data_IF_108417676540
#
_entry.id   IF_108417676540
#
_cell.length_a   1.000
_cell.length_b   1.000
_cell.length_c   1.000
_cell.angle_alpha   90.00
_cell.angle_beta   90.00
_cell.angle_gamma   90.00
#
_symmetry.space_group_name_H-M   'P 1'
#
loop_
_entity.id
_entity.type
_entity.pdbx_description
1 polymer ?
#
# COMPACT_ATOMS: atom_id res chain seq x y z
N UNK A 1 9.49 -28.07 26.78
CA UNK A 1 8.60 -27.19 26.01
C UNK A 1 9.59 -26.12 25.20
N UNK A 2 10.01 -26.35 24.01
CA UNK A 2 11.02 -25.43 22.94
C UNK A 2 10.29 -24.50 22.60
N UNK A 3 9.88 -23.02 22.90
CA UNK A 3 9.60 -22.30 22.18
C UNK A 3 10.06 -22.34 20.23
N UNK A 4 9.48 -22.50 19.90
CA UNK A 4 9.30 -22.39 18.39
C UNK A 4 9.79 -20.75 18.01
N UNK A 5 10.74 -20.44 17.99
CA UNK A 5 10.99 -18.94 17.44
C UNK A 5 11.11 -18.81 15.94
N UNK A 6 9.20 -18.53 15.23
CA UNK A 6 9.43 -18.47 14.24
C UNK A 6 9.55 -17.19 13.61
N UNK A 7 10.58 -16.85 13.37
CA UNK A 7 10.95 -15.53 12.69
C UNK A 7 11.11 -15.74 11.20
N UNK A 8 10.76 -15.21 10.19
CA UNK A 8 10.38 -15.25 8.76
C UNK A 8 12.00 -15.14 8.15
N UNK A 9 12.00 -16.18 7.70
CA UNK A 9 13.60 -16.56 6.57
C UNK A 9 13.67 -15.58 5.43
N UNK A 10 14.07 -15.07 5.11
CA UNK A 10 13.67 -14.17 3.63
C UNK A 10 14.27 -15.16 2.63
N UNK A 11 14.77 -16.06 2.65
CA UNK A 11 15.55 -16.75 1.90
C UNK A 11 14.59 -17.87 1.88
N UNK A 12 14.13 -18.60 2.49
CA UNK A 12 12.73 -19.83 2.46
C UNK A 12 11.35 -19.04 1.95
N UNK A 13 11.50 -17.87 0.85
CA UNK A 13 10.15 -17.26 0.47
C UNK A 13 8.91 -18.60 -0.12
N UNK A 14 9.69 -19.61 -0.58
CA UNK A 14 8.37 -20.72 -0.79
C UNK A 14 7.69 -21.51 0.41
N UNK A 15 8.06 -20.96 1.48
CA UNK A 15 7.15 -20.84 3.17
C UNK A 15 6.31 -20.22 3.61
N UNK A 16 6.04 -19.04 2.38
CA UNK A 16 5.48 -18.26 3.09
C UNK A 16 4.45 -17.43 1.47
N UNK A 17 3.49 -17.19 1.99
CA UNK A 17 2.36 -16.28 0.65
C UNK A 17 1.42 -14.58 1.65
N UNK A 18 1.69 -14.17 0.34
CA UNK A 18 0.94 -12.79 1.17
C UNK A 18 -0.44 -13.07 0.53
N UNK A 19 -1.20 -13.01 1.68
CA UNK A 19 -2.32 -12.44 1.09
C UNK A 19 -2.73 -11.28 1.13
N UNK A 20 -3.49 -10.59 0.53
CA UNK A 20 -4.24 -9.59 0.57
C UNK A 20 -5.87 -9.36 0.41
N UNK A 21 -6.17 -8.80 1.32
CA UNK A 21 -7.52 -9.05 1.66
C UNK A 21 -8.00 -6.87 1.84
N UNK A 22 -9.52 -6.85 1.95
CA UNK A 22 -9.50 -5.46 1.61
C UNK A 22 -10.82 -5.15 2.05
N UNK A 23 -11.42 -4.20 3.11
CA UNK A 23 -12.87 -3.81 3.29
C UNK A 23 -13.27 -2.15 3.81
N UNK A 24 -14.39 -2.34 4.27
CA UNK A 24 -14.74 -0.78 4.64
C UNK A 24 -14.73 -1.02 6.23
N UNK A 25 -13.79 -1.66 6.88
CA UNK A 25 -13.36 -1.63 8.37
C UNK A 25 -12.41 -2.12 8.74
N UNK A 26 -12.06 -2.23 10.07
CA UNK A 26 -10.91 -3.07 10.65
C UNK A 26 -11.25 -4.45 10.78
N UNK A 27 -12.65 -4.81 10.68
CA UNK A 27 -12.64 -6.69 10.86
C UNK A 27 -12.67 -7.18 9.47
N UNK A 28 -11.58 -7.96 9.85
CA UNK A 28 -11.16 -9.04 8.54
C UNK A 28 -12.32 -10.10 8.29
N UNK A 29 -13.48 -10.38 8.67
CA UNK A 29 -15.00 -10.70 8.05
C UNK A 29 -15.54 -10.32 7.20
N UNK A 30 -15.25 -8.83 6.96
CA UNK A 30 -15.79 -7.80 6.25
C UNK A 30 -15.05 -7.50 5.04
N UNK A 31 -13.89 -8.58 4.52
CA UNK A 31 -13.23 -8.20 3.95
C UNK A 31 -13.26 -8.93 2.66
N UNK A 32 -12.49 -8.63 1.74
CA UNK A 32 -12.74 -9.97 0.25
C UNK A 32 -11.56 -9.62 0.09
N UNK A 33 -10.88 -10.71 -0.69
CA UNK A 33 -9.52 -11.09 -1.08
C UNK A 33 -9.31 -10.78 -2.81
N UNK A 34 -7.78 -9.80 -2.82
CA UNK A 34 -7.98 -8.87 -3.51
C UNK A 34 -6.91 -9.53 -4.87
N UNK A 35 -7.40 -9.56 -5.78
CA UNK A 35 -6.90 -10.33 -6.58
C UNK A 35 -5.64 -9.40 -7.33
N UNK A 36 -5.04 -10.04 -6.59
CA UNK A 36 -3.31 -9.05 -6.74
C UNK A 36 -2.64 -8.78 -8.26
N UNK A 37 -2.34 -7.96 -9.06
CA UNK A 37 -1.54 -7.85 -10.33
C UNK A 37 -3.23 -7.83 -11.22
N UNK A 38 -4.17 -8.11 -11.09
CA UNK A 38 -5.14 -8.26 -11.83
C UNK A 38 -5.76 -6.63 -12.33
N UNK A 39 -5.83 -6.48 -13.69
CA UNK A 39 -6.63 -5.42 -14.34
C UNK A 39 -7.67 -5.19 -13.82
N UNK A 40 -8.53 -6.30 -12.90
CA UNK A 40 -9.83 -6.09 -12.21
C UNK A 40 -9.83 -5.05 -10.65
N UNK A 41 -10.55 -4.29 -10.42
CA UNK A 41 -10.53 -3.38 -9.61
C UNK A 41 -11.88 -4.33 -8.34
N UNK A 42 -11.34 -4.29 -7.31
CA UNK A 42 -12.50 -4.87 -6.44
C UNK A 42 -12.72 -3.86 -5.57
N UNK A 43 -14.71 -3.88 -5.70
CA UNK A 43 -15.37 -2.49 -5.33
C UNK A 43 -15.41 -3.30 -3.18
N UNK A 44 -15.03 -1.91 -3.25
CA UNK A 44 -15.59 -1.76 -1.39
C UNK A 44 -16.12 -1.05 -1.31
N UNK A 45 -17.74 -1.09 -0.52
CA UNK A 45 -18.82 -0.21 -0.21
C UNK A 45 -19.14 0.09 1.17
N UNK A 46 -19.03 1.00 1.57
CA UNK A 46 -19.47 1.35 3.16
C UNK A 46 -20.44 2.74 3.12
N UNK A 47 -20.84 3.35 4.57
CA UNK A 47 -21.89 4.24 4.14
C UNK A 47 -20.89 5.48 4.18
N UNK A 48 -19.60 5.46 3.89
CA UNK A 48 -18.84 6.82 4.14
C UNK A 48 -18.44 6.98 2.43
N UNK A 49 -18.09 6.12 1.92
CA UNK A 49 -17.64 5.79 0.19
C UNK A 49 -18.20 4.45 -0.34
N UNK A 50 -17.97 4.65 -1.80
CA UNK A 50 -17.60 3.31 -2.54
C UNK A 50 -16.90 3.58 -3.64
N UNK A 51 -15.71 2.87 -3.36
CA UNK A 51 -14.08 2.51 -3.67
C UNK A 51 -13.77 1.03 -4.52
N UNK A 52 -12.64 1.38 -5.13
CA UNK A 52 -12.56 0.45 -6.40
C UNK A 52 -11.09 0.48 -5.85
N UNK A 53 -10.32 -0.53 -5.73
CA UNK A 53 -9.34 -0.56 -5.03
C UNK A 53 -8.41 -1.69 -6.21
N UNK A 54 -7.07 -1.66 -6.66
CA UNK A 54 -6.80 -2.21 -7.56
C UNK A 54 -4.80 -2.36 -6.99
N UNK A 55 -4.30 -3.30 -6.33
CA UNK A 55 -3.25 -3.56 -5.57
C UNK A 55 -2.43 -4.56 -6.40
N UNK A 56 -1.15 -3.84 -6.68
CA UNK A 56 -0.17 -4.45 -7.63
C UNK A 56 1.14 -4.42 -7.05
N UNK A 57 1.75 -5.58 -7.27
CA UNK A 57 3.34 -6.10 -6.34
C UNK A 57 4.03 -6.61 -7.02
N UNK A 58 5.07 -5.93 -7.62
CA UNK A 58 6.03 -6.70 -8.47
C UNK A 58 6.59 -7.77 -7.53
N UNK A 59 7.12 -8.84 -8.72
CA UNK A 59 7.49 -10.21 -7.87
C UNK A 59 6.87 -10.48 -7.33
N UNK A 60 4.98 -10.62 -7.22
CA UNK A 60 4.38 -10.82 -6.22
C UNK A 60 4.52 -12.89 -5.79
N UNK A 61 4.23 -12.94 -4.84
CA UNK A 61 4.12 -14.31 -4.51
C UNK A 61 3.05 -14.66 -2.96
N UNK A 62 1.70 -15.18 -3.30
CA UNK A 62 0.70 -15.12 -2.66
C UNK A 62 -0.49 -15.56 -2.97
N UNK A 63 -1.37 -15.30 -2.21
CA UNK A 63 -2.51 -15.68 -2.50
C UNK A 63 -3.94 -14.66 -3.12
N UNK A 64 -4.62 -14.79 -4.12
CA UNK A 64 -4.56 -16.08 -5.13
C UNK A 64 -3.99 -17.03 -5.66
N UNK A 65 -3.61 -17.70 -5.88
CA UNK A 65 -2.18 -18.56 -6.59
C UNK A 65 -2.24 -18.38 -8.02
N UNK A 66 -3.26 -17.86 -8.65
CA UNK A 66 -3.61 -17.74 -9.98
C UNK A 66 -3.75 -16.10 -10.29
N UNK A 67 -2.45 -15.52 -9.44
CA UNK A 67 -2.74 -14.02 -9.46
C UNK A 67 -1.46 -13.69 -9.89
N UNK A 68 -1.14 -12.51 -11.07
CA UNK A 68 0.26 -13.00 -11.83
C UNK A 68 1.33 -12.33 -10.60
N UNK A 69 2.79 -12.75 -10.71
CA UNK A 69 3.34 -12.05 -10.03
C UNK A 69 4.04 -11.17 -10.48
N UNK A 70 3.56 -10.50 -11.54
CA UNK A 70 3.75 -9.11 -11.87
C UNK A 70 2.80 -8.08 -12.74
N UNK A 71 2.81 -6.86 -13.29
CA UNK A 71 1.48 -6.09 -13.69
C UNK A 71 2.20 -5.08 -14.86
N UNK A 72 1.54 -5.05 -15.95
CA UNK A 72 2.18 -3.71 -16.80
C UNK A 72 2.28 -1.94 -16.71
N UNK A 73 1.50 -2.14 -15.44
CA UNK A 73 1.90 -0.89 -14.46
C UNK A 73 3.46 -1.15 -14.31
N UNK A 74 4.44 -1.49 -13.78
CA UNK A 74 5.67 -1.54 -13.72
C UNK A 74 6.34 -1.37 -14.91
N UNK A 75 6.08 -1.75 -16.14
CA UNK A 75 6.46 -1.28 -17.40
C UNK A 75 6.25 0.19 -17.73
N UNK A 76 5.39 0.62 -17.31
CA UNK A 76 4.80 2.29 -17.63
C UNK A 76 6.05 3.07 -17.16
N UNK A 77 6.55 4.24 -18.18
CA UNK A 77 7.69 4.73 -17.84
C UNK A 77 7.80 5.29 -16.50
N UNK A 78 6.74 5.81 -15.82
CA UNK A 78 6.31 6.63 -14.29
C UNK A 78 6.73 5.66 -13.69
N UNK A 79 6.41 4.55 -13.32
CA UNK A 79 6.76 3.41 -12.69
C UNK A 79 7.73 2.53 -12.69
N UNK A 80 8.66 2.09 -13.81
CA UNK A 80 9.72 1.43 -13.53
C UNK A 80 10.43 1.12 -12.30
N UNK A 81 10.67 2.21 -11.83
CA UNK A 81 11.07 1.76 -10.43
C UNK A 81 10.39 1.57 -9.00
N UNK A 82 9.24 1.28 -9.41
CA UNK A 82 7.96 1.31 -8.21
C UNK A 82 7.97 -0.68 -7.78
N UNK A 83 8.05 -0.75 -6.15
CA UNK A 83 7.86 -1.90 -6.23
C UNK A 83 6.12 -2.58 -5.78
N UNK A 84 5.69 -1.95 -5.97
CA UNK A 84 4.06 -1.40 -5.10
C UNK A 84 3.02 -0.49 -5.82
N UNK A 85 1.79 -0.80 -6.17
CA UNK A 85 1.23 0.32 -5.99
C UNK A 85 -0.16 -0.46 -4.99
N UNK A 86 -0.80 0.53 -4.46
CA UNK A 86 -1.96 1.02 -4.12
C UNK A 86 -3.12 1.67 -4.82
N UNK A 87 -3.72 1.54 -5.74
CA UNK A 87 -4.11 1.97 -6.71
C UNK A 87 -5.89 2.34 -6.00
N UNK A 88 -6.49 3.25 -6.36
CA UNK A 88 -7.69 3.47 -5.82
C UNK A 88 -8.94 4.50 -6.65
N UNK A 89 -10.21 4.09 -7.16
CA UNK A 89 -10.88 5.45 -7.29
C UNK A 89 -12.05 5.23 -5.96
N UNK A 90 -12.35 6.66 -5.62
CA UNK A 90 -13.13 6.50 -4.85
C UNK A 90 -13.85 7.95 -4.94
N UNK A 91 -15.42 7.50 -4.36
CA UNK A 91 -16.56 8.45 -4.63
C UNK A 91 -17.07 8.31 -2.70
N UNK A 92 -17.10 9.74 -2.20
CA UNK A 92 -17.35 10.22 -1.16
C UNK A 92 -19.09 10.15 -0.96
N UNK A 93 -19.81 9.36 0.00
CA UNK A 93 -21.16 9.53 0.22
C UNK A 93 -21.76 10.89 1.14
N UNK A 94 -20.46 11.52 1.76
CA UNK A 94 -20.36 12.79 2.40
C UNK A 94 -19.36 13.11 1.84
N UNK A 95 -19.60 15.13 1.85
CA UNK A 95 -18.08 15.54 2.29
C UNK A 95 -16.97 15.52 3.06
N UNK A 96 -15.41 15.60 2.65
CA UNK A 96 -14.58 15.06 3.65
C UNK A 96 -13.36 15.96 3.92
N UNK A 97 -13.36 16.67 4.46
CA UNK A 97 -12.63 18.32 4.67
C UNK A 97 -11.15 17.34 4.53
N UNK A 98 -10.46 18.09 3.66
CA UNK A 98 -9.07 18.03 3.36
C UNK A 98 -8.18 17.55 4.64
N UNK A 99 -8.40 18.76 5.53
CA UNK A 99 -7.69 17.92 6.84
C UNK A 99 -8.28 16.91 7.55
N UNK A 100 -9.32 16.60 7.22
CA UNK A 100 -9.51 15.11 7.59
C UNK A 100 -9.34 13.73 7.24
N UNK A 101 -8.97 13.68 5.97
CA UNK A 101 -8.80 12.67 5.08
C UNK A 101 -7.21 12.38 5.71
N UNK A 102 -6.67 11.37 6.17
CA UNK A 102 -5.66 10.72 6.49
C UNK A 102 -5.70 8.79 6.35
N UNK A 103 -4.28 8.55 5.30
CA UNK A 103 -3.87 7.74 4.98
C UNK A 103 -2.71 7.39 5.36
N UNK A 104 -2.38 6.09 5.51
CA UNK A 104 -1.45 5.45 5.88
C UNK A 104 -1.73 4.04 6.18
N UNK A 105 -0.33 3.11 7.68
CA UNK A 105 -0.44 2.49 8.18
C UNK A 105 -0.33 2.22 9.75
N UNK A 106 -1.05 1.13 10.08
CA UNK A 106 -1.33 1.05 11.51
C UNK A 106 -1.51 -0.28 11.94
N UNK A 107 -1.45 -0.36 13.30
CA UNK A 107 -1.82 -1.85 14.05
C UNK A 107 -2.42 -1.42 14.95
N UNK A 108 -3.36 -3.01 15.27
CA UNK A 108 -4.33 -2.76 16.77
C UNK A 108 -3.66 -3.10 17.86
N UNK A 109 -2.29 -3.50 17.98
CA UNK A 109 -1.98 -4.11 18.90
C UNK A 109 -0.12 -3.64 18.72
N UNK A 110 0.20 -3.20 19.77
CA UNK A 110 1.36 -2.70 19.88
C UNK A 110 3.01 -4.07 19.62
N UNK A 111 3.40 -3.16 18.83
CA UNK A 111 4.67 -3.83 18.12
C UNK A 111 6.22 -3.16 18.67
N UNK A 112 5.91 -2.84 19.85
CA UNK A 112 7.68 -2.30 20.60
C UNK A 112 8.43 -3.27 20.51
N UNK A 113 7.97 -4.74 20.47
CA UNK A 113 9.24 -5.88 21.03
C UNK A 113 9.70 -6.51 19.53
N UNK A 114 9.19 -5.53 18.32
CA UNK A 114 9.66 -5.50 17.45
C UNK A 114 10.40 -4.74 16.29
N UNK A 115 10.56 -3.13 16.98
CA UNK A 115 10.84 -2.67 16.47
C UNK A 115 12.43 -2.46 16.37
N UNK A 116 12.97 -1.94 15.12
CA UNK A 116 14.70 -2.05 14.94
C UNK A 116 15.38 -1.24 15.66
N UNK A 117 15.99 -1.49 16.41
CA UNK A 117 17.35 -0.69 16.69
C UNK A 117 17.59 0.75 15.95
N UNK A 118 17.54 1.91 16.51
CA UNK A 118 17.71 2.66 15.66
C UNK A 118 16.50 3.53 14.92
N UNK A 119 15.26 2.96 15.17
CA UNK A 119 14.05 3.26 14.38
C UNK A 119 13.70 4.36 14.24
N UNK A 120 14.17 5.54 15.53
CA UNK A 120 13.96 6.69 15.66
C UNK A 120 14.57 7.88 14.59
N UNK A 121 15.65 7.09 14.28
CA UNK A 121 16.78 7.74 13.40
C UNK A 121 16.64 7.49 12.03
N UNK A 122 15.97 6.01 11.77
CA UNK A 122 15.30 5.69 10.27
C UNK A 122 13.92 6.84 10.21
N UNK A 123 13.38 6.89 11.15
CA UNK A 123 11.99 7.62 10.74
C UNK A 123 12.20 9.42 10.32
N UNK A 124 13.09 9.86 11.70
CA UNK A 124 13.76 11.13 11.20
C UNK A 124 14.27 11.62 9.45
N UNK A 125 14.96 9.95 9.21
CA UNK A 125 15.77 10.40 7.71
C UNK A 125 14.06 10.22 6.68
N UNK A 126 13.11 9.39 6.87
CA UNK A 126 12.22 8.98 6.19
C UNK A 126 10.86 10.51 5.49
N UNK A 127 11.15 11.13 6.89
CA UNK A 127 10.21 12.54 7.28
C UNK A 127 11.22 13.39 6.94
N UNK A 128 12.23 13.80 6.43
CA UNK A 128 13.18 14.64 6.38
C UNK A 128 13.65 14.64 4.65
N UNK A 129 13.62 13.41 4.28
CA UNK A 129 14.03 12.99 2.82
C UNK A 129 12.82 12.31 1.60
N UNK A 130 12.45 11.82 2.51
CA UNK A 130 11.10 10.74 1.83
C UNK A 130 9.74 11.98 1.27
N UNK A 131 9.47 11.93 2.51
CA UNK A 131 8.10 12.62 2.73
C UNK A 131 7.64 13.22 4.28
N UNK A 132 7.77 14.04 4.23
CA UNK A 132 7.55 15.57 5.27
C UNK A 132 6.14 15.41 6.03
N UNK A 133 5.30 15.15 5.27
CA UNK A 133 4.26 14.85 5.24
C UNK A 133 3.66 13.86 6.79
N UNK A 134 4.51 12.89 6.89
CA UNK A 134 4.33 11.75 7.76
C UNK A 134 4.52 11.88 9.15
N UNK A 135 3.90 11.44 9.53
CA UNK A 135 3.56 11.48 11.46
C UNK A 135 3.59 10.21 12.13
N UNK A 136 3.96 10.07 13.04
CA UNK A 136 4.12 8.45 13.42
C UNK A 136 3.98 8.12 15.18
N UNK A 137 3.27 7.31 15.58
CA UNK A 137 3.69 6.80 17.15
C UNK A 137 4.23 5.18 17.43
N UNK A 138 5.33 5.18 17.25
CA UNK A 138 5.44 3.27 16.85
C UNK A 138 5.62 3.38 18.62
N UNK A 139 5.95 3.98 19.01
CA UNK A 139 5.75 3.32 20.83
C UNK A 139 4.36 3.76 21.43
N UNK A 140 2.99 3.46 20.79
CA UNK A 140 2.17 3.52 21.66
C UNK A 140 1.92 1.88 21.29
N UNK A 141 0.34 1.79 22.28
CA UNK A 141 -0.07 0.28 22.31
C UNK A 141 -0.87 -0.22 20.92
N UNK A 142 -0.76 1.10 19.94
CA UNK A 142 -1.90 1.06 18.60
C UNK A 142 -1.02 1.86 17.40
N UNK A 143 0.37 0.95 17.09
CA UNK A 143 1.11 2.00 16.83
C UNK A 143 0.41 2.20 15.21
N UNK A 144 0.79 3.74 14.51
CA UNK A 144 0.72 3.98 13.61
C UNK A 144 1.95 5.14 12.92
N UNK A 145 1.43 5.09 11.41
CA UNK A 145 2.33 5.78 10.84
C UNK A 145 1.70 6.78 9.47
N UNK A 146 1.29 7.39 9.71
CA UNK A 146 -0.09 8.39 8.80
C UNK A 146 0.42 9.54 8.10
N UNK A 147 -0.04 10.15 7.39
CA UNK A 147 0.11 11.46 6.67
C UNK A 147 -1.19 12.17 6.21
N UNK A 148 -1.16 13.31 5.72
CA UNK A 148 -2.15 13.81 4.85
C UNK A 148 -2.95 13.09 3.78
N UNK A 149 -3.92 12.52 3.37
CA UNK A 149 -4.23 12.14 2.03
C UNK A 149 -3.65 12.46 1.30
N UNK A 150 -3.97 13.97 1.29
CA UNK A 150 -3.42 14.63 -0.02
C UNK A 150 -1.95 14.72 -0.13
N UNK A 151 -1.12 14.57 0.52
CA UNK A 151 0.37 14.96 0.52
C UNK A 151 0.58 13.18 0.85
N UNK A 152 -0.61 12.61 0.54
CA UNK A 152 0.04 10.41 0.68
C UNK A 152 0.25 10.62 -0.50
N UNK A 153 -0.79 10.80 -1.24
CA UNK A 153 -0.83 10.47 -2.57
C UNK A 153 -0.15 10.83 -3.50
N UNK A 154 0.40 9.58 -4.79
CA UNK A 154 1.63 10.04 -5.33
C UNK A 154 0.94 10.33 -6.91
N UNK A 155 0.12 9.90 -6.58
CA UNK A 155 -0.68 10.37 -7.89
C UNK A 155 -2.24 10.78 -7.40
N UNK A 156 -3.29 11.54 -8.41
CA UNK A 156 -4.58 12.47 -7.41
C UNK A 156 -5.31 12.60 -9.05
N UNK A 157 -6.48 12.39 -9.36
CA UNK A 157 -6.92 12.62 -10.38
C UNK A 157 -8.51 13.35 -9.94
N UNK A 158 -8.58 14.35 -9.93
CA UNK A 158 -10.04 14.92 -9.59
C UNK A 158 -10.69 14.70 -11.17
N UNK A 159 -12.38 13.74 -10.88
CA UNK A 159 -12.74 13.19 -11.90
C UNK A 159 -14.42 14.50 -11.80
N UNK A 160 -15.13 13.53 -12.42
CA UNK A 160 -16.95 14.56 -12.42
C UNK A 160 -17.93 13.89 -11.57
N UNK A 161 -18.84 14.37 -11.29
CA UNK A 161 -19.61 14.24 -10.34
C UNK A 161 -20.36 13.04 -10.76
N UNK A 162 -21.16 11.85 -9.97
CA UNK A 162 -21.87 10.83 -10.73
C UNK A 162 -23.09 10.85 -11.15
N UNK A 163 -23.61 12.08 -10.82
CA UNK A 163 -25.03 12.42 -11.41
C UNK A 163 -24.85 13.14 -12.81
N UNK A 164 -23.52 13.16 -13.33
CA UNK A 164 -23.04 14.00 -14.44
C UNK A 164 -22.57 12.86 -15.34
N UNK A 165 -21.64 12.27 -14.91
CA UNK A 165 -20.76 10.85 -15.21
C UNK A 165 -21.07 9.48 -14.77
N UNK A 166 -21.07 8.13 -14.82
CA UNK A 166 -21.57 7.38 -14.20
C UNK A 166 -20.09 7.01 -13.70
N UNK A 167 -19.89 6.41 -11.93
CA UNK A 167 -18.75 5.89 -11.88
C UNK A 167 -18.30 4.90 -12.94
N UNK A 168 -19.08 3.90 -13.30
CA UNK A 168 -18.80 2.60 -14.29
C UNK A 168 -17.65 3.39 -15.33
N UNK A 169 -18.52 4.31 -15.66
CA UNK A 169 -17.89 5.12 -17.07
C UNK A 169 -16.13 5.83 -17.18
N UNK A 170 -16.71 6.21 -15.48
CA UNK A 170 -15.27 7.14 -15.27
C UNK A 170 -13.89 5.91 -15.07
N UNK A 171 -14.43 5.01 -14.55
CA UNK A 171 -13.57 3.88 -14.53
C UNK A 171 -13.57 2.97 -15.77
N UNK A 172 -14.07 3.06 -16.61
CA UNK A 172 -13.99 2.73 -18.21
C UNK A 172 -12.53 3.10 -18.17
N UNK A 173 -13.36 4.25 -18.43
CA UNK A 173 -12.05 5.64 -18.92
C UNK A 173 -10.56 5.48 -18.66
N UNK A 174 -10.72 5.01 -17.18
CA UNK A 174 -9.60 4.79 -16.44
C UNK A 174 -8.74 3.66 -17.13
N UNK A 175 -9.27 2.65 -17.28
CA UNK A 175 -9.31 0.96 -17.59
C UNK A 175 -8.69 1.17 -19.29
N UNK A 176 -9.39 2.41 -20.04
CA UNK A 176 -8.82 1.95 -21.56
C UNK A 176 -7.30 2.47 -21.42
N UNK A 177 -6.91 3.51 -20.13
CA UNK A 177 -5.60 4.33 -20.53
C UNK A 177 -4.34 3.26 -20.15
N UNK A 178 -3.15 3.42 -20.56
CA UNK A 178 -1.95 2.49 -20.38
C UNK A 178 -1.79 1.66 -18.82
N UNK A 179 -2.50 0.55 -19.04
CA UNK A 179 -2.37 -0.18 -17.44
C UNK A 179 -2.93 0.19 -16.79
N UNK A 180 -4.13 0.78 -16.76
CA UNK A 180 -4.84 1.54 -16.04
C UNK A 180 -4.22 2.54 -14.80
N UNK A 181 -3.11 3.09 -15.41
CA UNK A 181 -2.02 4.53 -14.39
C UNK A 181 -2.96 5.18 -14.32
N UNK A 182 -3.09 5.32 -12.94
CA UNK A 182 -3.44 6.80 -12.93
C UNK A 182 -2.79 8.00 -12.81
N UNK A 183 -2.80 9.01 -13.66
CA UNK A 183 -2.03 10.25 -13.85
C UNK A 183 -2.66 11.67 -13.18
N UNK A 184 -2.00 12.30 -12.63
CA UNK A 184 -1.88 13.83 -11.98
C UNK A 184 -2.67 14.77 -12.83
N UNK A 185 -3.53 15.05 -12.44
CA UNK A 185 -4.49 15.72 -13.03
C UNK A 185 -5.93 16.25 -12.62
N UNK A 186 -6.93 16.11 -13.64
CA UNK A 186 -8.45 16.06 -13.64
C UNK A 186 -9.08 15.85 -14.55
N UNK A 187 -10.36 15.84 -14.82
CA UNK A 187 -10.72 15.85 -15.92
C UNK A 187 -12.71 16.59 -15.60
N UNK A 188 -13.36 16.74 -16.44
CA UNK A 188 -14.55 17.22 -16.27
C UNK A 188 -15.14 18.84 -15.20
N UNK A 189 -15.62 18.41 -14.55
CA UNK A 189 -15.66 19.94 -13.83
C UNK A 189 -14.44 19.34 -12.58
N UNK A 190 -13.86 18.60 -12.59
CA UNK A 190 -12.67 18.42 -11.29
C UNK A 190 -11.50 19.63 -11.98
N UNK A 191 -11.64 20.03 -13.42
CA UNK A 191 -10.62 20.76 -13.95
C UNK A 191 -10.59 22.13 -13.15
N UNK A 192 -12.51 22.51 -13.18
CA UNK A 192 -12.22 24.19 -12.25
C UNK A 192 -11.93 23.88 -11.13
N UNK A 193 -11.76 22.90 -10.07
CA UNK A 193 -11.20 23.24 -8.87
C UNK A 193 -9.81 22.79 -8.87
N UNK A 194 -9.62 22.13 -9.86
CA UNK A 194 -7.68 22.45 -9.48
C UNK A 194 -7.10 24.21 -9.60
N UNK A 195 -8.24 24.93 -10.53
CA UNK A 195 -8.23 26.18 -11.36
C UNK A 195 -8.25 26.77 -9.98
N UNK A 196 -9.62 26.48 -9.09
CA UNK A 196 -9.80 27.67 -8.07
C UNK A 196 -9.05 27.67 -6.88
N UNK A 197 -8.02 26.26 -6.98
CA UNK A 197 -7.55 25.75 -5.88
C UNK A 197 -5.88 26.19 -5.78
N UNK A 198 -5.44 26.70 -7.61
CA UNK A 198 -4.39 26.93 -7.84
C UNK A 198 -3.38 25.65 -7.67
N UNK A 199 -3.90 24.72 -8.09
CA UNK A 199 -3.50 23.14 -7.85
C UNK A 199 -2.18 22.80 -8.59
N UNK A 200 -0.75 22.64 -8.45
CA UNK A 200 0.12 22.62 -9.40
C UNK A 200 0.29 21.57 -9.98
N UNK A 201 0.52 20.91 -11.55
CA UNK A 201 0.34 20.64 -12.29
C UNK A 201 0.95 19.14 -12.05
N UNK A 202 2.10 19.39 -11.53
CA UNK A 202 3.27 18.16 -11.29
C UNK A 202 2.30 17.60 -9.48
N UNK A 203 2.40 16.02 -9.46
CA UNK A 203 2.40 15.24 -8.34
C UNK A 203 3.57 15.74 -7.76
N UNK A 204 4.31 15.88 -7.43
CA UNK A 204 5.35 16.25 -5.94
C UNK A 204 5.05 17.37 -5.69
N UNK A 205 4.69 18.34 -6.39
CA UNK A 205 4.71 20.11 -6.06
C UNK A 205 3.02 19.97 -5.73
N UNK A 206 2.09 18.92 -5.90
CA UNK A 206 0.91 19.00 -5.14
C UNK A 206 1.10 18.22 -4.52
N UNK A 207 1.67 17.03 -3.60
CA UNK A 207 2.33 16.65 -2.31
C UNK A 207 2.76 18.07 -1.49
N UNK A 208 3.80 18.42 -2.30
CA UNK A 208 4.28 19.67 -1.18
C UNK A 208 3.81 20.71 -0.89
N UNK A 209 2.44 21.05 -2.06
CA UNK A 209 1.64 22.18 -1.32
C UNK A 209 0.63 21.55 -0.25
N UNK A 210 -0.01 20.73 -0.36
CA UNK A 210 -0.91 19.86 0.89
C UNK A 210 -0.10 19.69 2.03
N UNK A 211 1.15 20.03 2.53
CA UNK A 211 2.17 20.07 3.92
C UNK A 211 1.65 21.03 4.38
N UNK A 212 0.78 21.91 3.81
CA UNK A 212 0.41 23.09 4.27
C UNK A 212 -0.85 23.36 4.77
N UNK A 213 -1.14 23.69 6.32
CA UNK A 213 -2.54 23.62 6.96
C UNK A 213 -3.54 24.04 5.46
N UNK A 214 -3.13 25.40 5.36
CA UNK A 214 -4.47 26.51 4.79
C UNK A 214 -4.85 25.76 2.65
N UNK A 215 -3.82 24.76 2.96
CA UNK A 215 -4.10 24.61 1.65
C UNK A 215 -4.81 22.92 1.71
N UNK A 216 -4.62 22.42 2.86
CA UNK A 216 -5.80 21.27 3.06
C UNK A 216 -7.32 21.73 3.64
N UNK A 217 -7.45 22.69 4.90
CA UNK A 217 -8.66 23.49 4.77
C UNK A 217 -9.20 24.12 3.35
N UNK A 218 -8.51 24.60 2.61
CA UNK A 218 -9.51 24.70 1.35
C UNK A 218 -9.73 23.73 0.54
N UNK A 219 -9.86 22.01 0.48
CA UNK A 219 -9.48 21.48 -0.21
C UNK A 219 -10.81 20.25 0.74
N UNK A 220 -11.78 19.87 -0.44
CA UNK A 220 -12.93 19.05 0.14
C UNK A 220 -12.76 17.98 -0.51
N UNK A 221 -13.12 17.10 -0.45
CA UNK A 221 -13.50 15.90 -0.89
C UNK A 221 -14.88 15.81 -1.27
N UNK A 222 -15.86 15.96 -2.30
CA UNK A 222 -16.79 16.44 -2.18
C UNK A 222 -17.89 15.54 -2.24
N UNK A 223 -18.80 15.11 -2.02
CA UNK A 223 -20.25 14.06 -1.92
C UNK A 223 -20.38 14.02 -3.46
N UNK A 224 -20.32 12.63 -3.91
CA UNK A 224 -20.96 12.00 -5.61
C UNK A 224 -19.92 12.35 -6.07
N UNK A 225 -18.83 13.02 -6.30
CA UNK A 225 -17.07 13.18 -7.00
C UNK A 225 -16.65 11.73 -7.13
N UNK A 226 -16.06 11.84 -8.11
CA UNK A 226 -15.03 10.59 -8.65
C UNK A 226 -13.71 11.32 -8.01
N UNK A 227 -12.74 10.64 -7.08
CA UNK A 227 -11.67 10.98 -7.16
C UNK A 227 -10.43 9.52 -7.00
N UNK A 228 -9.55 9.64 -8.53
CA UNK A 228 -8.71 8.69 -8.63
C UNK A 228 -7.47 8.57 -8.55
N UNK A 229 -6.68 7.86 -7.18
CA UNK A 229 -5.54 8.36 -6.69
C UNK A 229 -4.67 6.66 -6.75
N UNK A 230 -3.29 7.21 -6.25
CA UNK A 230 -2.03 5.90 -6.08
C UNK A 230 -1.62 6.04 -5.38
N UNK A 231 -1.00 5.29 -4.81
CA UNK A 231 0.06 5.28 -3.25
C UNK A 231 0.99 4.25 -3.88
N UNK A 232 2.42 4.84 -4.54
CA UNK A 232 3.17 4.04 -5.08
C UNK A 232 4.47 4.41 -4.25
N UNK A 233 5.28 3.33 -3.99
CA UNK A 233 7.00 3.87 -4.16
C UNK A 233 7.90 2.79 -4.32
N UNK A 234 9.17 3.05 -4.34
CA UNK A 234 10.13 1.98 -4.64
C UNK A 234 11.05 1.73 -2.94
N UNK A 235 10.27 1.99 -1.97
CA UNK A 235 10.52 1.93 -0.75
C UNK A 235 10.40 0.56 0.00
N UNK A 236 9.11 0.29 -0.16
CA UNK A 236 8.67 -0.82 0.51
C UNK A 236 8.69 -2.47 -0.49
N UNK A 237 9.73 -3.39 -0.50
CA UNK A 237 9.78 -4.55 -1.19
C UNK A 237 8.55 -5.80 -0.56
N UNK A 238 7.45 -6.30 -0.75
CA UNK A 238 6.73 -7.33 -0.04
C UNK A 238 7.58 -8.42 -0.45
N UNK A 239 8.11 -8.36 -1.96
CA UNK A 239 8.87 -9.68 -2.43
C UNK A 239 9.81 -10.03 -1.85
N UNK A 240 10.96 -9.15 -1.01
CA UNK A 240 12.03 -9.58 -0.28
C UNK A 240 11.84 -9.08 0.89
N UNK A 241 10.54 -9.11 1.48
CA UNK A 241 10.15 -8.53 2.77
C UNK A 241 11.25 -7.52 3.13
N UNK A 242 11.45 -6.28 2.63
CA UNK A 242 12.24 -5.61 2.68
C UNK A 242 11.99 -3.73 2.55
N UNK A 243 13.48 -3.20 3.38
CA UNK A 243 12.52 -1.58 3.26
C UNK A 243 14.00 -1.07 2.21
N UNK A 244 13.29 -0.39 1.52
CA UNK A 244 14.44 0.42 0.46
C UNK A 244 14.92 2.03 0.20
N UNK A 245 15.80 1.89 1.50
CA UNK A 245 15.89 3.70 1.41
C UNK A 245 17.52 3.79 0.17
N UNK A 246 17.59 5.28 -0.17
CA UNK A 246 18.76 5.54 -1.26
C UNK A 246 20.16 4.86 -0.62
N UNK A 247 20.10 4.10 -1.01
CA UNK A 247 21.97 3.63 -1.50
C UNK A 247 21.57 1.94 0.09
N UNK A 248 20.69 1.74 0.45
CA UNK A 248 20.38 0.95 1.55
C UNK A 248 18.96 0.00 1.02
N UNK A 249 19.32 -1.56 1.60
CA UNK A 249 17.87 -2.29 1.79
C UNK A 249 18.65 -3.00 3.38
N UNK A 250 17.24 -2.78 4.19
CA UNK A 250 16.96 -3.14 5.09
C UNK A 250 16.05 -4.42 5.06
N UNK A 251 16.41 -5.91 5.45
CA UNK A 251 15.35 -6.82 5.59
C UNK A 251 14.68 -6.43 7.18
N UNK A 252 13.36 -6.59 6.82
CA UNK A 252 11.97 -6.37 7.83
C UNK A 252 11.97 -7.86 8.44
N UNK A 253 12.10 -8.85 7.63
CA UNK A 253 11.72 -10.27 7.90
C UNK A 253 12.10 -10.93 9.18
N UNK A 254 12.95 -10.30 9.74
CA UNK A 254 13.66 -10.95 11.10
C UNK A 254 12.92 -9.89 12.15
N UNK A 255 11.72 -9.06 11.93
CA UNK A 255 11.40 -8.35 12.57
C UNK A 255 9.51 -8.60 12.05
N UNK A 256 9.28 -9.85 11.91
CA UNK A 256 8.19 -10.47 11.65
C UNK A 256 7.72 -11.74 12.09
N UNK A 257 7.02 -11.22 12.79
CA UNK A 257 6.11 -12.48 14.11
C UNK A 257 4.98 -12.90 14.07
N UNK A 258 4.18 -13.52 14.68
CA UNK A 258 2.62 -14.19 14.67
C UNK A 258 2.28 -12.99 15.24
N UNK A 259 2.04 -11.90 15.75
CA UNK A 259 1.41 -10.71 15.60
C UNK A 259 1.91 -9.76 14.76
N UNK A 260 3.20 -9.80 14.54
CA UNK A 260 3.37 -8.36 13.69
C UNK A 260 3.19 -8.55 11.72
N UNK A 261 2.88 -9.94 11.48
CA UNK A 261 2.88 -10.53 10.38
C UNK A 261 1.36 -9.99 9.43
N UNK A 262 1.09 -8.87 9.64
CA UNK A 262 0.21 -8.15 9.22
C UNK A 262 -0.16 -6.95 8.71
N UNK A 263 0.05 -6.10 7.81
CA UNK A 263 -0.33 -4.90 7.86
C UNK A 263 -1.50 -4.00 7.61
N UNK A 264 -1.56 -3.23 8.28
CA UNK A 264 -3.16 -2.81 7.48
C UNK A 264 -2.92 -1.07 6.92
N UNK A 265 -2.73 -1.16 5.61
CA UNK A 265 -2.97 0.44 4.94
C UNK A 265 -4.22 0.83 4.90
N UNK A 266 -4.70 1.89 5.85
CA UNK A 266 -5.85 2.73 5.67
C UNK A 266 -5.80 4.09 4.85
N UNK A 267 -6.94 4.47 4.52
CA UNK A 267 -7.47 5.54 4.10
C UNK A 267 -8.67 6.18 5.16
N UNK A 268 -8.13 6.78 5.84
CA UNK A 268 -9.42 7.23 7.55
C UNK A 268 -9.51 8.70 7.04
N UNK A 269 -11.29 8.50 7.73
CA UNK A 269 -12.00 10.04 7.95
C UNK A 269 -11.15 10.28 9.34
N UNK A 270 -10.43 10.63 9.77
CA UNK A 270 -10.18 11.20 11.58
C UNK A 270 -10.92 11.87 11.62
N UNK A 271 -11.89 12.59 11.54
CA UNK A 271 -12.73 13.48 12.15
C UNK A 271 -14.26 12.51 12.47
N UNK A 272 -13.71 11.29 12.02
CA UNK A 272 -14.99 10.62 12.09
C UNK A 272 -14.48 9.40 13.23
N UNK A 273 -13.28 9.24 13.62
CA UNK A 273 -12.44 8.24 13.75
C UNK A 273 -12.56 6.79 12.81
N UNK A 274 -13.37 7.33 11.76
CA UNK A 274 -13.49 5.94 11.04
C UNK A 274 -12.58 5.55 9.46
N UNK A 275 -12.40 4.31 9.00
CA UNK A 275 -11.75 4.12 8.08
C UNK A 275 -13.22 4.05 7.28
N UNK A 276 -11.94 4.96 5.72
CA UNK A 276 -13.03 4.72 4.68
C UNK A 276 -12.70 2.97 3.44
N UNK A 277 -11.69 2.96 4.06
CA UNK A 277 -11.32 2.00 3.74
C UNK A 277 -9.93 0.87 4.00
N UNK A 278 -9.66 -0.23 4.57
CA UNK A 278 -8.87 -0.66 4.85
C UNK A 278 -8.32 -1.76 3.75
N UNK A 279 -6.93 -2.02 3.71
CA UNK A 279 -6.00 -2.96 2.92
C UNK A 279 -5.08 -3.88 4.15
N UNK A 280 -5.64 -5.09 4.11
CA UNK A 280 -4.26 -5.73 4.95
C UNK A 280 -3.39 -6.68 4.07
N UNK A 281 -2.12 -6.53 4.39
CA UNK A 281 -1.26 -7.31 3.38
C UNK A 281 -0.75 -8.62 5.00
N UNK A 282 -1.53 -9.47 4.62
CA UNK A 282 -0.93 -10.80 5.59
C UNK A 282 0.35 -11.30 5.01
N UNK A 283 1.27 -11.98 5.91
CA UNK A 283 2.02 -13.05 5.37
C UNK A 283 1.16 -14.10 6.13
N UNK A 284 1.42 -15.23 5.85
CA UNK A 284 0.79 -16.25 5.81
C UNK A 284 2.08 -16.92 5.80
N UNK A 285 2.39 -18.08 7.07
CA UNK A 285 3.42 -19.24 7.37
C UNK A 285 2.93 -20.28 8.24
N UNK A 286 3.51 -21.13 8.50
CA UNK A 286 3.62 -22.34 9.45
C UNK A 286 1.74 -22.58 9.00
N UNK A 287 1.38 -22.68 10.80
CA UNK A 287 -0.39 -23.50 10.68
C UNK A 287 -0.84 -22.32 9.81
N UNK A 288 -0.67 -21.47 9.78
CA UNK A 288 -2.27 -20.36 8.98
C UNK A 288 -1.83 -20.58 7.85
N UNK A 289 -0.40 -20.86 6.95
CA UNK A 289 -0.74 -20.84 6.22
C UNK A 289 -1.05 -22.23 5.20
N UNK A 290 -1.30 -23.25 6.33
CA UNK A 290 -1.13 -25.05 6.36
C UNK A 290 -3.14 -24.52 6.16
N UNK A 291 -3.65 -24.39 7.10
CA UNK A 291 -5.41 -23.78 7.30
C UNK A 291 -5.61 -23.16 6.15
N UNK A 292 -5.20 -22.59 5.63
CA UNK A 292 -5.84 -21.53 4.51
C UNK A 292 -5.55 -22.17 2.99
N UNK A 293 -4.71 -22.76 2.97
CA UNK A 293 -4.22 -23.70 1.94
C UNK A 293 -5.47 -24.58 1.47
N UNK A 294 -5.40 -25.52 2.55
CA UNK A 294 -7.16 -26.46 2.84
C UNK A 294 -8.24 -25.86 2.69
N UNK A 295 -8.53 -24.72 2.49
CA UNK A 295 -9.57 -23.91 2.92
C UNK A 295 -10.08 -23.65 1.40
N UNK A 296 -8.77 -23.05 0.35
CA UNK A 296 -8.69 -22.93 -0.93
C UNK A 296 -9.17 -24.08 -1.31
N UNK A 297 -8.63 -25.70 -1.04
CA UNK A 297 -8.77 -26.28 -1.67
C UNK A 297 -10.20 -27.27 -1.55
N UNK A 298 -10.84 -26.65 -0.40
CA UNK A 298 -12.23 -27.01 -0.37
C UNK A 298 -12.84 -26.01 -0.98
N UNK A 299 -12.46 -24.56 -1.43
CA UNK A 299 -13.41 -24.29 -2.04
C UNK A 299 -13.15 -24.24 -3.57
N UNK A 300 -12.27 -24.56 -4.22
CA UNK A 300 -12.01 -24.84 -5.34
C UNK A 300 -13.04 -25.97 -5.77
N UNK A 301 -13.46 -27.03 -4.74
CA UNK A 301 -13.32 -27.96 -4.90
C UNK A 301 -15.19 -28.24 -4.98
N UNK A 302 -15.49 -27.53 -4.33
CA UNK A 302 -16.80 -26.88 -4.47
C UNK A 302 -17.20 -25.86 -5.42
N UNK A 303 -16.39 -25.25 -6.18
CA UNK A 303 -16.70 -24.74 -7.51
C UNK A 303 -16.48 -25.61 -8.77
N UNK A 304 -15.60 -27.15 -8.62
CA UNK A 304 -15.07 -27.69 -9.48
C UNK A 304 -16.00 -28.85 -10.04
N UNK A 305 -17.45 -28.65 -8.97
CA UNK A 305 -18.62 -29.38 -9.41
C UNK A 305 -19.22 -29.06 -10.20
N UNK A 306 -18.88 -28.45 -10.85
CA UNK A 306 -19.07 -28.07 -12.36
C UNK A 306 -17.43 -27.88 -13.52
N UNK A 307 -16.65 -28.72 -13.82
CA UNK A 307 -15.50 -28.36 -14.83
C UNK A 307 -14.34 -28.92 -14.37
N UNK A 308 -14.13 -30.09 -15.62
CA UNK A 308 -12.67 -31.17 -16.25
C UNK A 308 -11.33 -30.32 -15.80
N UNK A 309 -10.52 -31.03 -15.45
CA UNK A 309 -9.19 -30.96 -14.88
C UNK A 309 -8.01 -30.81 -16.17
N UNK A 310 -6.80 -29.78 -15.61
CA UNK A 310 -5.70 -29.74 -15.98
C UNK A 310 -4.30 -29.36 -15.84
N UNK A 311 -3.42 -29.96 -15.76
CA UNK A 311 -2.33 -30.29 -15.61
C UNK A 311 -1.43 -29.29 -15.12
N UNK A 312 -0.67 -29.50 -14.32
CA UNK A 312 0.73 -28.60 -13.44
C UNK A 312 2.60 -28.93 -14.00
N UNK A 313 2.42 -27.39 -14.30
CA UNK A 313 4.11 -27.85 -14.83
C UNK A 313 4.97 -26.97 -13.73
N UNK A 314 5.97 -27.05 -13.19
CA UNK A 314 6.88 -26.53 -12.64
C UNK A 314 7.74 -24.96 -13.20
N UNK A 315 8.15 -24.51 -12.37
CA UNK A 315 9.19 -22.93 -13.25
C UNK A 315 10.59 -23.21 -12.22
N UNK A 316 11.73 -22.09 -12.85
CA UNK A 316 12.82 -22.98 -12.52
C UNK A 316 13.53 -21.75 -11.36
N UNK A 317 14.54 -21.93 -10.73
CA UNK A 317 15.58 -21.19 -9.92
C UNK A 317 15.98 -20.30 -10.32
N UNK A 318 16.24 -19.00 -9.75
CA UNK A 318 17.36 -17.83 -10.01
C UNK A 318 18.27 -17.63 -8.85
N UNK A 319 19.13 -18.00 -8.85
CA UNK A 319 20.34 -17.29 -8.19
C UNK A 319 20.85 -15.84 -7.92
N UNK A 320 20.82 -15.99 -6.88
CA UNK A 320 21.22 -14.03 -6.53
C UNK A 320 22.82 -13.86 -6.04
N UNK A 321 22.60 -12.41 -6.51
CA UNK A 321 24.70 -12.46 -6.60
C UNK A 321 24.27 -11.25 -5.06
N UNK A 322 25.13 -11.75 -4.32
CA UNK A 322 25.31 -11.23 -3.09
C UNK A 322 25.66 -9.58 -2.59
N UNK A 323 24.96 -8.93 -1.99
CA UNK A 323 25.40 -7.65 -1.51
C UNK A 323 25.68 -7.92 0.21
N UNK A 324 26.24 -7.30 0.89
CA UNK A 324 26.50 -7.21 2.23
C UNK A 324 25.37 -7.13 3.40
N UNK A 325 25.03 -7.95 4.14
CA UNK A 325 24.53 -8.19 5.34
C UNK A 325 24.82 -7.27 6.63
N UNK A 326 23.94 -6.32 6.79
CA UNK A 326 24.36 -5.03 7.88
C UNK A 326 23.50 -5.70 9.17
N UNK A 327 23.38 -6.76 9.75
CA UNK A 327 23.04 -7.13 10.44
C UNK A 327 23.16 -7.21 12.24
N UNK A 328 24.18 -6.06 12.10
CA UNK A 328 24.51 -6.17 13.17
C UNK A 328 25.25 -4.45 13.64
N UNK A 329 25.07 -3.50 13.26
CA UNK A 329 25.26 -2.06 13.12
C UNK A 329 24.05 -1.81 13.99
N UNK A 330 25.05 -0.82 15.15
CA UNK A 330 24.73 0.23 16.18
C UNK A 330 23.91 1.32 15.75
N UNK A 331 23.20 2.44 16.44
CA UNK A 331 22.39 3.35 16.12
C UNK A 331 23.53 4.47 15.65
N UNK A 332 24.89 4.15 16.41
CA UNK A 332 25.59 5.87 15.65
C UNK A 332 26.11 5.12 14.39
N UNK A 333 26.43 3.36 14.04
CA UNK A 333 27.10 3.48 12.88
C UNK A 333 25.71 3.42 11.75
N UNK A 334 24.69 2.96 12.42
CA UNK A 334 23.60 3.46 11.10
C UNK A 334 24.14 5.05 10.43
N UNK A 335 23.66 5.70 11.88
CA UNK A 335 23.92 7.63 11.72
C UNK A 335 24.88 7.54 11.05
N UNK A 336 26.24 7.13 10.92
CA UNK A 336 27.40 7.66 10.54
C UNK A 336 27.41 7.47 8.84
N UNK A 337 27.47 6.01 8.53
CA UNK A 337 27.09 5.75 7.19
C UNK A 337 26.13 6.53 6.49
N UNK A 338 24.66 7.03 6.95
CA UNK A 338 24.13 7.37 6.08
C UNK A 338 24.41 9.09 6.35
N UNK A 339 25.04 9.49 7.24
CA UNK A 339 25.67 10.95 7.09
C UNK A 339 27.03 10.91 6.18
N UNK A 340 28.05 9.63 6.67
CA UNK A 340 28.93 10.09 5.32
C UNK A 340 28.68 9.64 4.03
N UNK A 341 27.48 9.53 3.53
CA UNK A 341 27.27 9.57 1.84
C UNK A 341 26.77 10.99 1.45
N UNK A 342 26.31 11.73 2.68
CA UNK A 342 25.50 13.22 2.25
C UNK A 342 26.06 14.58 2.52
N UNK A 343 27.69 14.02 2.95
CA UNK A 343 28.62 14.98 2.94
C UNK A 343 29.36 15.25 2.00
N UNK A 344 29.18 14.46 0.70
CA UNK A 344 29.77 14.72 -0.53
C UNK A 344 28.94 15.27 -1.23
N UNK A 345 28.05 16.37 -1.25
CA UNK A 345 28.15 17.40 -2.60
C UNK A 345 28.19 18.67 -1.62
N UNK A 346 29.35 19.31 -2.14
CA UNK A 346 29.36 20.89 -2.24
C UNK A 346 29.30 21.13 -3.44
#
# INVERSE_FOLDING_TARGET
>A
MTKSNSTVDPTARDKYLLEVTAGPSYNPSTHTQIPVNSPSATKIDSDLVTAWLRVRIKNYHGLPHNSPSSSPYFEHPQHTSDRYSIAFSFVPKQDIAGTDAVMGFDYDHSIKHQLPPGFRAAMRIVTSLLDPGLYSDPYSDEPYLYGPALSSFFALHIGETTDRVSAAQQLATLDDSAASVILEGASGSGIQIRESLSLPSGWKQRRKNFLGAAALEGFTFEKGRMYHADFFNPHLDFADFALRLPGLKISVARYVDEKTHHLRFVLKDRGLEKPLFVVFFKLLFGRELEERLEDEQEDGLAREGGGDAGDERAGPEIEDEGQAQIDDMDDSTVENYLQSRHGSAR
#
